data_IF_003068009526
#
_entry.id   IF_003068009526
#
_cell.length_a   1.000
_cell.length_b   1.000
_cell.length_c   1.000
_cell.angle_alpha   90.00
_cell.angle_beta   90.00
_cell.angle_gamma   90.00
#
_symmetry.space_group_name_H-M   'P 1'
#
loop_
_entity.id
_entity.type
_entity.pdbx_description
1 polymer ?
#
# COMPACT_ATOMS: atom_id res chain seq x y z
N UNK A 1 -20.53 9.81 9.46
CA UNK A 1 -21.29 8.73 8.84
C UNK A 1 -22.27 8.08 9.75
N UNK A 2 -21.93 7.21 10.41
CA UNK A 2 -22.34 6.28 11.22
C UNK A 2 -23.45 7.62 11.97
N UNK A 3 -23.79 8.08 12.73
CA UNK A 3 -24.20 9.82 12.86
C UNK A 3 -25.59 9.61 12.00
N UNK A 4 -25.46 9.81 10.70
CA UNK A 4 -26.31 9.74 10.00
C UNK A 4 -26.76 8.73 8.95
N UNK A 5 -26.90 7.37 9.97
CA UNK A 5 -26.94 6.18 9.67
C UNK A 5 -26.70 5.70 8.32
N UNK A 6 -25.13 6.39 7.49
CA UNK A 6 -24.59 5.25 6.62
C UNK A 6 -24.22 3.97 6.96
N UNK A 7 -24.68 2.97 6.58
CA UNK A 7 -23.87 1.69 7.38
C UNK A 7 -22.99 1.30 6.24
N UNK A 8 -23.04 1.09 4.61
CA UNK A 8 -22.46 1.13 3.68
C UNK A 8 -21.46 2.22 2.83
N UNK A 9 -20.22 2.36 3.05
CA UNK A 9 -19.61 3.62 2.40
C UNK A 9 -18.45 2.57 1.96
N UNK A 10 -17.96 3.91 0.64
CA UNK A 10 -15.94 3.50 0.11
C UNK A 10 -16.39 5.11 0.06
N UNK A 11 -14.82 5.32 1.00
CA UNK A 11 -14.09 6.82 0.28
C UNK A 11 -13.31 6.23 0.03
N UNK A 12 -13.09 7.03 -0.31
CA UNK A 12 -10.90 7.45 -1.58
C UNK A 12 -10.87 9.00 -1.36
N UNK A 13 -9.75 9.02 -1.00
CA UNK A 13 -9.51 10.43 -1.14
C UNK A 13 -7.86 10.70 -0.98
N UNK A 14 -6.90 10.71 -2.27
CA UNK A 14 -5.70 11.01 -2.20
C UNK A 14 -5.00 9.52 -2.57
N UNK A 15 -5.61 8.51 -2.52
CA UNK A 15 -5.06 7.38 -2.60
C UNK A 15 -5.41 6.25 -1.40
N UNK A 16 -6.01 7.20 -0.89
CA UNK A 16 -6.13 6.38 0.88
C UNK A 16 -7.54 6.09 0.74
N UNK A 17 -7.98 4.66 1.29
CA UNK A 17 -9.50 4.36 0.89
C UNK A 17 -9.33 3.75 2.64
N UNK A 18 -10.79 3.81 2.73
CA UNK A 18 -11.60 3.53 3.88
C UNK A 18 -12.61 2.85 3.32
N UNK A 19 -13.36 1.73 3.48
CA UNK A 19 -14.71 1.28 3.54
C UNK A 19 -15.24 0.37 4.73
N UNK A 20 -16.61 0.08 4.57
CA UNK A 20 -17.27 -0.83 5.36
C UNK A 20 -16.68 -2.32 4.35
N UNK A 21 -17.12 -3.37 4.88
CA UNK A 21 -16.77 -4.49 4.17
C UNK A 21 -17.99 -4.99 2.95
N UNK A 22 -19.26 -4.35 2.73
CA UNK A 22 -20.02 -4.96 1.85
C UNK A 22 -20.33 -3.21 1.30
N UNK A 23 -20.58 -3.67 -0.09
CA UNK A 23 -21.65 -2.34 -0.21
C UNK A 23 -22.79 -2.60 0.10
N UNK A 24 -24.12 -3.45 -0.70
CA UNK A 24 -25.27 -3.54 -0.18
C UNK A 24 -25.46 -4.70 0.50
N UNK A 25 -24.83 -5.05 1.75
CA UNK A 25 -24.49 -6.40 2.22
C UNK A 25 -24.01 -7.75 1.95
N UNK A 26 -24.04 -7.47 0.29
CA UNK A 26 -23.41 -9.23 0.47
C UNK A 26 -22.26 -9.00 -0.94
N UNK A 27 -21.90 -7.65 -1.49
CA UNK A 27 -20.88 -7.66 -2.98
C UNK A 27 -19.83 -6.97 -2.13
N UNK A 28 -18.90 -7.28 -1.59
CA UNK A 28 -17.55 -6.89 -1.20
C UNK A 28 -16.93 -5.77 -2.15
N UNK A 29 -16.24 -4.78 -1.52
CA UNK A 29 -15.03 -3.55 -1.88
C UNK A 29 -14.27 -4.27 -2.42
N UNK A 30 -13.54 -3.98 -3.90
CA UNK A 30 -12.79 -4.62 -4.81
C UNK A 30 -11.42 -3.60 -4.57
N UNK A 31 -10.61 -3.57 -4.48
CA UNK A 31 -9.79 -2.47 -4.32
C UNK A 31 -8.36 -2.99 -4.94
N UNK A 32 -8.05 -2.41 -6.31
CA UNK A 32 -6.76 -3.10 -7.18
C UNK A 32 -6.04 -2.17 -6.53
N UNK A 33 -4.58 -2.92 -6.94
CA UNK A 33 -3.26 -2.43 -7.12
C UNK A 33 -2.71 -2.26 -8.26
N UNK A 34 -2.11 -1.21 -8.29
CA UNK A 34 -1.70 -0.90 -10.22
C UNK A 34 -0.87 -1.43 -10.53
N UNK A 35 -0.04 -1.84 -11.11
CA UNK A 35 1.27 -2.51 -11.43
C UNK A 35 2.18 -1.31 -11.68
N UNK A 36 3.33 -0.61 -10.51
CA UNK A 36 3.82 0.34 -11.00
C UNK A 36 5.20 0.45 -11.92
N UNK A 37 5.13 -0.73 -13.06
CA UNK A 37 5.53 -0.63 -14.38
C UNK A 37 5.08 -0.89 -15.05
N UNK A 38 3.49 -1.26 -14.71
CA UNK A 38 3.12 -1.46 -16.17
C UNK A 38 1.24 -0.51 -15.68
N UNK A 39 1.49 0.69 -15.75
CA UNK A 39 0.38 1.38 -14.81
C UNK A 39 -1.05 1.18 -15.72
N UNK A 40 -1.45 0.80 -16.92
CA UNK A 40 -2.44 0.08 -17.05
C UNK A 40 -3.08 -1.22 -16.67
N UNK A 41 -2.34 -1.84 -15.75
CA UNK A 41 -2.24 -3.23 -15.54
C UNK A 41 -2.84 -3.28 -13.64
N UNK A 42 -3.54 -3.95 -13.61
CA UNK A 42 -3.37 -4.64 -11.64
C UNK A 42 -2.56 -5.47 -12.06
N UNK A 43 -2.07 -5.63 -10.39
CA UNK A 43 -0.91 -6.19 -10.22
C UNK A 43 -1.73 -7.28 -9.00
N UNK A 44 -2.58 -6.81 -8.44
CA UNK A 44 -3.30 -7.51 -6.68
C UNK A 44 -4.76 -6.64 -7.04
N UNK A 45 -5.55 -7.42 -6.11
CA UNK A 45 -6.99 -7.28 -6.09
C UNK A 45 -7.24 -7.46 -4.74
N UNK A 46 -7.23 -6.25 -3.65
CA UNK A 46 -8.20 -7.06 -2.43
C UNK A 46 -9.42 -6.95 -2.20
N UNK A 47 -10.17 -7.64 -1.30
CA UNK A 47 -11.80 -8.02 -0.81
C UNK A 47 -11.99 -7.34 0.67
N UNK A 48 -12.75 -6.03 0.91
CA UNK A 48 -12.96 -5.77 2.19
C UNK A 48 -13.83 -6.56 3.14
N UNK A 49 -14.28 -7.41 2.36
CA UNK A 49 -14.58 -8.57 3.22
C UNK A 49 -14.02 -9.55 4.18
N UNK A 50 -12.52 -9.53 3.83
CA UNK A 50 -11.78 -10.67 4.33
C UNK A 50 -11.05 -9.84 5.71
N UNK A 51 -11.29 -8.42 5.89
CA UNK A 51 -11.18 -7.88 7.10
C UNK A 51 -11.95 -7.27 8.09
N UNK A 52 -11.87 -7.24 9.23
CA UNK A 52 -12.66 -7.16 10.53
C UNK A 52 -13.01 -5.38 9.91
N UNK A 53 -11.66 -4.48 9.84
CA UNK A 53 -11.88 -3.20 8.94
C UNK A 53 -10.68 -2.63 8.13
N UNK A 54 -11.62 -1.95 7.01
CA UNK A 54 -10.96 -1.77 5.65
C UNK A 54 -10.46 -0.47 5.84
N UNK A 55 -9.58 -0.31 5.76
CA UNK A 55 -8.52 1.15 5.92
C UNK A 55 -7.42 0.70 4.78
N UNK A 56 -7.14 1.18 3.79
CA UNK A 56 -5.56 0.79 2.27
C UNK A 56 -5.30 2.20 2.47
N UNK A 57 -3.75 2.23 2.21
CA UNK A 57 -2.73 3.49 1.55
C UNK A 57 -1.91 2.64 1.00
N UNK A 58 -1.44 3.55 -0.38
CA UNK A 58 -0.30 2.72 -1.10
C UNK A 58 0.64 4.33 -1.08
N UNK A 59 1.75 4.07 -0.36
CA UNK A 59 3.15 5.00 -0.37
C UNK A 59 3.90 4.18 -1.85
N UNK A 60 3.82 5.02 -3.07
CA UNK A 60 5.16 4.68 -3.84
C UNK A 60 5.83 5.47 -4.56
N UNK A 61 6.98 5.42 -5.14
CA UNK A 61 8.09 6.43 -6.37
C UNK A 61 7.39 6.51 -7.48
N UNK A 62 6.54 5.94 -7.73
CA UNK A 62 6.04 5.73 -9.22
C UNK A 62 4.64 6.92 -10.00
N UNK A 63 3.86 7.07 -8.88
CA UNK A 63 3.62 8.86 -8.94
C UNK A 63 4.00 10.00 -8.75
N UNK A 64 4.99 10.00 -8.22
CA UNK A 64 5.51 11.37 -7.76
C UNK A 64 6.92 11.32 -8.19
N UNK A 65 7.50 10.97 -9.69
CA UNK A 65 8.98 10.99 -10.14
C UNK A 65 9.55 12.19 -10.11
N UNK A 66 10.23 12.72 -9.88
CA UNK A 66 10.99 14.37 -9.87
C UNK A 66 12.32 14.00 -10.81
N UNK A 67 12.18 14.86 -12.18
CA UNK A 67 13.13 14.25 -13.18
C UNK A 67 14.40 15.34 -12.74
N UNK A 68 15.50 15.20 -12.67
CA UNK A 68 16.70 15.94 -12.71
C UNK A 68 17.42 15.76 -13.75
N UNK A 69 17.87 16.24 -14.89
CA UNK A 69 18.56 16.15 -16.13
C UNK A 69 18.11 14.63 -16.51
N UNK A 70 19.11 13.66 -16.53
CA UNK A 70 19.16 12.30 -16.79
C UNK A 70 18.23 11.32 -15.90
N UNK A 71 18.62 11.58 -14.44
CA UNK A 71 18.00 10.75 -13.46
C UNK A 71 16.79 11.23 -12.89
N UNK A 72 15.82 10.23 -12.56
CA UNK A 72 14.45 10.17 -11.99
C UNK A 72 15.20 9.63 -10.55
N UNK A 73 14.64 10.76 -9.56
CA UNK A 73 14.57 10.76 -8.31
C UNK A 73 13.50 10.42 -7.71
N UNK A 74 13.64 9.76 -6.74
CA UNK A 74 12.22 9.30 -5.59
C UNK A 74 11.88 10.84 -4.62
N UNK A 75 10.69 10.46 -4.54
CA UNK A 75 10.82 11.70 -3.42
C UNK A 75 10.70 11.48 -2.74
N UNK A 76 10.78 10.30 -2.19
CA UNK A 76 11.35 9.67 -0.57
C UNK A 76 12.34 9.40 -0.28
N UNK A 77 12.85 10.47 0.89
CA UNK A 77 13.86 10.35 0.93
C UNK A 77 14.48 9.36 2.33
N UNK A 78 15.68 8.41 1.86
CA UNK A 78 16.05 7.84 3.05
C UNK A 78 16.34 8.68 4.18
N UNK A 79 15.88 7.94 5.63
CA UNK A 79 16.57 9.18 6.75
C UNK A 79 17.67 8.65 7.11
N UNK A 80 18.32 7.90 6.82
CA UNK A 80 19.94 7.50 7.16
C UNK A 80 20.78 8.27 6.76
N UNK A 81 20.90 8.19 5.06
CA UNK A 81 21.71 8.80 3.92
C UNK A 81 21.23 10.29 3.73
N UNK A 82 19.97 10.60 4.04
CA UNK A 82 19.60 12.33 2.82
C UNK A 82 19.14 12.01 2.19
N UNK A 83 19.45 10.64 0.93
CA UNK A 83 19.60 10.57 -0.19
C UNK A 83 17.88 10.75 -0.59
N UNK A 84 17.47 10.55 -1.95
CA UNK A 84 16.56 9.95 -2.34
C UNK A 84 16.61 8.55 -2.76
N UNK A 85 15.84 7.47 -2.08
CA UNK A 85 15.63 6.47 -1.80
C UNK A 85 14.95 5.93 -3.64
N UNK A 86 16.85 5.04 -3.93
CA UNK A 86 17.16 4.79 -5.16
C UNK A 86 16.82 2.93 -5.02
N UNK A 87 15.90 2.60 -4.27
CA UNK A 87 15.80 1.33 -4.15
C UNK A 87 15.04 0.17 -5.54
N UNK A 88 15.19 -0.78 -5.72
CA UNK A 88 14.41 -1.84 -6.27
C UNK A 88 12.68 -1.96 -5.90
N UNK A 89 12.51 -1.30 -4.93
CA UNK A 89 11.64 -0.72 -4.41
C UNK A 89 10.36 0.08 -4.78
N UNK A 90 9.24 -0.40 -5.49
CA UNK A 90 8.34 0.46 -6.44
C UNK A 90 7.17 1.13 -5.23
N UNK A 91 7.00 0.25 -4.70
CA UNK A 91 5.53 0.71 -3.82
C UNK A 91 5.21 -0.32 -2.70
N UNK A 92 4.59 0.36 -1.62
CA UNK A 92 4.25 -0.12 -0.26
C UNK A 92 3.12 0.32 -0.36
N UNK A 93 2.08 -1.17 0.18
CA UNK A 93 0.77 -0.56 0.24
C UNK A 93 0.51 -1.79 1.46
N UNK A 94 -0.61 -0.91 2.49
CA UNK A 94 -0.90 -1.31 4.26
C UNK A 94 -1.83 -1.08 4.00
N UNK A 95 -2.49 -2.08 4.86
CA UNK A 95 -4.13 -2.81 5.18
C UNK A 95 -4.17 -2.41 6.86
N UNK A 96 -4.84 -1.19 7.71
CA UNK A 96 -5.16 -1.08 8.61
C UNK A 96 -6.17 -0.81 9.42
N UNK A 97 -6.75 -0.51 10.38
CA UNK A 97 -8.09 -0.22 11.49
C UNK A 97 -8.35 1.64 10.94
N UNK A 98 -7.43 2.26 10.26
CA UNK A 98 -7.78 3.25 10.11
C UNK A 98 -6.92 4.00 9.37
N UNK A 99 -7.11 4.87 7.67
CA UNK A 99 -6.90 5.30 6.61
C UNK A 99 -5.51 6.02 7.23
N UNK A 100 -5.36 6.79 8.28
CA UNK A 100 -4.12 7.68 9.01
C UNK A 100 -3.24 6.77 9.20
N UNK A 101 -3.25 5.57 9.81
CA UNK A 101 -2.47 4.34 10.28
C UNK A 101 -1.76 3.65 8.97
N UNK A 102 -2.70 3.73 8.08
CA UNK A 102 -2.60 2.54 6.68
C UNK A 102 -1.29 3.86 5.70
N UNK A 103 -2.13 5.41 6.18
CA UNK A 103 -0.50 5.92 4.90
C UNK A 103 0.36 6.35 5.91
N UNK A 104 0.35 6.56 6.95
CA UNK A 104 1.48 6.70 7.72
C UNK A 104 2.52 5.46 8.26
N UNK A 105 2.36 4.21 8.24
CA UNK A 105 2.70 2.76 8.13
C UNK A 105 3.10 2.98 6.25
N UNK A 106 2.37 3.29 5.30
CA UNK A 106 2.70 2.76 4.25
C UNK A 106 4.25 3.46 3.69
N UNK A 107 4.22 4.85 4.27
CA UNK A 107 5.36 6.03 3.65
C UNK A 107 6.01 5.85 4.89
N UNK A 108 6.40 5.13 5.91
CA UNK A 108 7.48 4.69 6.52
C UNK A 108 8.13 3.41 6.12
N UNK A 109 7.49 2.56 5.69
CA UNK A 109 7.44 1.44 5.23
C UNK A 109 8.68 1.57 4.01
N UNK A 110 7.79 2.58 2.90
CA UNK A 110 8.59 3.10 1.92
C UNK A 110 9.97 3.68 2.38
N UNK A 111 10.05 4.41 3.09
CA UNK A 111 11.40 4.95 3.77
C UNK A 111 12.55 4.20 3.83
N UNK A 112 11.86 2.96 4.48
CA UNK A 112 13.20 1.79 5.01
C UNK A 112 13.91 1.30 3.78
N UNK A 113 14.92 0.49 3.89
CA UNK A 113 15.08 -0.19 2.85
C UNK A 113 14.28 -1.68 3.01
N UNK A 114 14.49 -2.48 1.81
CA UNK A 114 13.41 -3.31 1.50
C UNK A 114 13.59 -4.45 2.44
N UNK A 115 14.33 -5.00 2.84
CA UNK A 115 14.79 -5.71 4.16
C UNK A 115 14.57 -5.87 5.37
N UNK A 116 14.50 -4.41 5.75
CA UNK A 116 14.22 -3.59 7.09
C UNK A 116 12.84 -3.43 7.17
N UNK A 117 11.80 -2.91 6.02
CA UNK A 117 10.70 -2.72 5.76
C UNK A 117 10.32 -4.35 6.43
N UNK A 118 10.52 -5.09 5.67
CA UNK A 118 9.83 -6.59 6.07
C UNK A 118 10.12 -7.30 7.50
N UNK A 119 11.10 -6.74 7.82
CA UNK A 119 11.60 -7.16 9.45
C UNK A 119 10.43 -6.28 10.38
N UNK A 120 10.14 -5.03 10.37
CA UNK A 120 9.36 -4.39 10.74
C UNK A 120 8.35 -4.85 10.97
N UNK A 121 7.56 -5.11 9.69
CA UNK A 121 6.10 -5.54 9.32
C UNK A 121 6.40 -6.79 10.42
N UNK A 122 7.13 -7.72 10.22
CA UNK A 122 6.77 -9.23 10.98
C UNK A 122 7.07 -8.87 12.62
N UNK A 123 7.74 -8.01 12.83
CA UNK A 123 8.01 -7.31 14.03
C UNK A 123 7.03 -6.84 14.69
N UNK A 124 5.93 -6.00 13.96
CA UNK A 124 4.75 -5.41 14.60
C UNK A 124 3.45 -5.82 14.10
N UNK A 125 3.53 -7.12 13.02
CA UNK A 125 2.45 -7.86 12.68
C UNK A 125 1.64 -7.08 11.96
N UNK A 126 1.73 -6.03 10.40
CA UNK A 126 1.46 -4.87 9.95
C UNK A 126 1.18 -6.18 8.73
N UNK A 127 -0.06 -5.72 8.07
CA UNK A 127 -0.33 -6.09 6.71
C UNK A 127 -0.21 -5.90 5.71
N UNK A 128 1.40 -5.67 5.11
CA UNK A 128 1.50 -5.22 4.00
C UNK A 128 1.93 -5.38 2.51
N UNK A 129 1.43 -5.11 1.71
CA UNK A 129 2.34 -5.56 0.34
C UNK A 129 3.70 -5.05 -0.56
N UNK A 130 4.57 -5.26 -0.27
CA UNK A 130 5.73 -4.62 -0.78
C UNK A 130 5.72 -5.53 -2.71
N UNK A 131 5.77 -4.28 -3.48
CA UNK A 131 5.89 -4.22 -4.84
C UNK A 131 7.26 -3.83 -5.45
N UNK A 132 7.98 -4.43 -5.61
CA UNK A 132 9.63 -4.24 -6.14
C UNK A 132 9.84 -4.77 -7.24
N UNK A 133 10.66 -4.33 -8.34
CA UNK A 133 11.51 -4.51 -9.53
C UNK A 133 12.79 -5.48 -9.56
N UNK A 134 12.30 -6.61 -10.07
CA UNK A 134 13.38 -7.42 -10.35
C UNK A 134 13.54 -7.90 -11.59
N UNK A 135 14.82 -7.65 -12.47
CA UNK A 135 14.96 -8.29 -13.71
C UNK A 135 14.26 -7.76 -14.69
N UNK A 136 13.67 -6.40 -14.59
CA UNK A 136 12.04 -5.60 -14.91
C UNK A 136 11.00 -6.59 -15.12
N UNK A 137 10.95 -7.31 -14.15
CA UNK A 137 9.71 -7.76 -13.38
C UNK A 137 8.85 -7.41 -12.26
N UNK A 138 7.69 -6.95 -12.10
CA UNK A 138 7.14 -6.86 -10.90
C UNK A 138 7.21 -7.92 -10.00
N UNK A 139 7.73 -7.66 -8.52
CA UNK A 139 7.28 -8.85 -7.84
C UNK A 139 6.78 -8.54 -6.72
N UNK A 140 6.22 -9.26 -5.90
CA UNK A 140 5.33 -9.33 -4.80
C UNK A 140 5.79 -9.70 -3.44
N UNK A 141 5.80 -9.14 -2.16
CA UNK A 141 6.61 -9.78 -1.21
C UNK A 141 5.03 -9.26 -0.29
N UNK A 142 4.10 -10.33 0.11
CA UNK A 142 3.37 -10.20 1.41
C UNK A 142 3.81 -10.29 3.07
N UNK A 143 3.54 -9.09 3.65
CA UNK A 143 3.99 -9.24 4.45
C UNK A 143 3.30 -11.11 5.46
N UNK A 144 4.14 -11.13 6.68
CA UNK A 144 3.55 -12.54 7.01
C UNK A 144 1.96 -12.51 7.84
N UNK A 145 1.90 -11.02 8.40
CA UNK A 145 0.51 -11.31 8.98
C UNK A 145 -0.59 -11.03 7.64
N UNK A 146 -0.03 -10.56 6.66
CA UNK A 146 -0.98 -10.60 5.23
C UNK A 146 -1.33 -11.75 4.86
N UNK A 147 -0.29 -12.65 5.39
CA UNK A 147 -0.66 -13.96 4.58
C UNK A 147 -1.53 -14.77 4.61
N UNK A 148 -1.65 -14.27 6.22
CA UNK A 148 -2.89 -14.85 7.43
C UNK A 148 -4.39 -14.90 6.83
N UNK A 149 -4.85 -13.43 6.19
CA UNK A 149 -6.13 -13.44 6.04
C UNK A 149 -5.75 -14.34 4.39
N UNK A 150 -6.92 -15.05 4.52
CA UNK A 150 -7.43 -15.80 3.18
C UNK A 150 -7.77 -15.42 2.22
N UNK A 151 -7.00 -15.08 1.25
CA UNK A 151 -7.17 -14.08 -0.02
C UNK A 151 -8.39 -15.05 -0.72
#
# INVERSE_FOLDING_TARGET
>A
LKQKNILNFFIELGGEVRSTKFKEDIEPWKIGIINPLKPEKLIHTFYSDKYDSFAMATSGDYRNIRVFGLKQLSHTINVKTGTPNNEAKKSVSVIADNAMQADSLATALNAMELETAIKYTEKHKIKALFIFEDKGKAKLIFSKELQKVKM
#
